data_IF_549467653252
#
_entry.id   IF_549467653252
#
_cell.length_a   1.000
_cell.length_b   1.000
_cell.length_c   1.000
_cell.angle_alpha   90.00
_cell.angle_beta   90.00
_cell.angle_gamma   90.00
#
_symmetry.space_group_name_H-M   'P 1'
#
loop_
_entity.id
_entity.type
_entity.pdbx_description
1 polymer ?
#
# COMPACT_ATOMS: atom_id res chain seq x y z
N UNK A 1 -28.01 6.48 10.67
CA UNK A 1 -26.44 6.53 10.91
C UNK A 1 -25.48 5.40 10.72
N UNK A 2 -25.92 4.06 10.21
CA UNK A 2 -25.19 2.82 10.08
C UNK A 2 -23.70 2.24 9.42
N UNK A 3 -25.00 2.57 7.96
CA UNK A 3 -24.06 1.59 6.65
C UNK A 3 -22.77 2.38 6.32
N UNK A 4 -22.21 4.00 6.49
CA UNK A 4 -20.90 4.50 6.62
C UNK A 4 -20.30 4.22 7.23
N UNK A 5 -20.59 4.07 8.89
CA UNK A 5 -19.42 3.83 9.70
C UNK A 5 -19.35 2.76 9.60
N UNK A 6 -20.62 1.37 9.15
CA UNK A 6 -19.78 0.08 9.19
C UNK A 6 -19.22 -0.23 7.97
N UNK A 7 -18.87 0.56 6.89
CA UNK A 7 -18.32 0.89 5.61
C UNK A 7 -16.72 1.29 6.12
N UNK A 8 -16.69 2.33 7.07
CA UNK A 8 -15.51 2.78 7.45
C UNK A 8 -14.82 1.80 8.27
N UNK A 9 -15.53 1.00 9.12
CA UNK A 9 -14.79 0.26 9.37
C UNK A 9 -14.22 -1.37 9.22
N UNK A 10 -14.76 -1.72 8.12
CA UNK A 10 -14.96 -2.53 6.91
C UNK A 10 -13.34 -2.33 6.40
N UNK A 11 -13.67 -1.23 5.90
CA UNK A 11 -12.61 -0.75 4.63
C UNK A 11 -11.20 -0.40 5.55
N UNK A 12 -10.88 0.00 6.79
CA UNK A 12 -10.29 -0.19 7.99
C UNK A 12 -9.55 -1.29 8.16
N UNK A 13 -10.29 -1.95 8.56
CA UNK A 13 -9.99 -3.44 8.82
C UNK A 13 -9.14 -4.07 7.52
N UNK A 14 -10.12 -4.14 6.48
CA UNK A 14 -9.24 -4.82 4.91
C UNK A 14 -7.97 -4.32 4.57
N UNK A 15 -7.42 -2.65 5.32
CA UNK A 15 -6.37 -2.07 4.73
C UNK A 15 -5.62 -2.79 5.58
N UNK A 16 -5.83 -2.80 7.44
CA UNK A 16 -5.03 -3.51 7.96
C UNK A 16 -4.27 -4.54 7.67
N UNK A 17 -5.46 -5.65 7.00
CA UNK A 17 -4.93 -7.13 6.67
C UNK A 17 -4.15 -6.77 5.40
N UNK A 18 -4.69 -6.19 4.71
CA UNK A 18 -4.03 -6.31 3.27
C UNK A 18 -2.25 -5.47 3.20
N UNK A 19 -2.03 -4.47 4.38
CA UNK A 19 -0.68 -3.93 4.80
C UNK A 19 0.42 -5.33 5.43
N UNK A 20 -0.67 -6.27 5.80
CA UNK A 20 0.10 -7.29 6.41
C UNK A 20 0.61 -8.12 5.67
N UNK A 21 -0.32 -8.37 4.50
CA UNK A 21 -0.35 -9.18 3.32
C UNK A 21 0.79 -8.56 2.49
N UNK A 22 1.04 -7.42 2.33
CA UNK A 22 1.91 -6.46 1.33
C UNK A 22 3.49 -7.10 2.34
N UNK A 23 3.36 -6.61 3.80
CA UNK A 23 4.72 -6.76 4.35
C UNK A 23 4.98 -8.26 4.14
N UNK A 24 4.26 -9.32 4.31
CA UNK A 24 4.59 -10.77 3.55
C UNK A 24 5.38 -11.04 2.76
N UNK A 25 4.28 -10.22 1.57
CA UNK A 25 5.08 -10.12 0.13
C UNK A 25 6.51 -10.12 -0.09
N UNK A 26 6.43 -8.55 0.76
CA UNK A 26 8.48 -8.17 0.74
C UNK A 26 9.06 -9.32 0.89
N UNK A 27 9.17 -9.76 2.11
CA UNK A 27 10.13 -10.65 2.76
C UNK A 27 10.07 -11.47 2.18
N UNK A 28 8.81 -12.69 1.43
CA UNK A 28 8.78 -13.83 0.74
C UNK A 28 9.43 -13.77 -0.88
N UNK A 29 8.87 -12.60 -1.64
CA UNK A 29 9.88 -11.74 -2.54
C UNK A 29 11.21 -11.38 -2.59
N UNK A 30 11.45 -11.25 -1.24
CA UNK A 30 13.06 -11.25 -1.50
C UNK A 30 13.71 -12.44 -0.97
N UNK A 31 13.01 -13.29 -0.49
CA UNK A 31 13.81 -14.72 -0.85
C UNK A 31 13.21 -15.70 -1.90
N UNK A 32 12.29 -15.59 -2.57
CA UNK A 32 12.26 -16.34 -3.96
C UNK A 32 12.54 -15.09 -5.02
N UNK A 33 13.49 -14.97 -5.68
CA UNK A 33 13.58 -13.81 -7.09
C UNK A 33 12.54 -14.53 -8.10
N UNK A 34 11.35 -13.48 -7.97
CA UNK A 34 10.10 -13.79 -9.19
C UNK A 34 8.81 -14.16 -8.27
N UNK A 35 8.14 -14.58 -9.44
CA UNK A 35 6.76 -14.38 -8.45
C UNK A 35 6.49 -15.56 -7.67
N UNK A 36 6.13 -14.96 -6.60
CA UNK A 36 5.92 -15.69 -5.46
C UNK A 36 4.27 -16.74 -5.14
N UNK A 37 4.97 -18.06 -4.96
CA UNK A 37 3.63 -18.99 -5.51
C UNK A 37 2.28 -18.69 -5.07
N UNK A 38 2.17 -17.93 -3.23
CA UNK A 38 0.75 -18.08 -2.74
C UNK A 38 -0.01 -16.29 -3.36
N UNK A 39 0.70 -15.67 -3.86
CA UNK A 39 0.39 -14.22 -4.07
C UNK A 39 0.58 -14.21 -6.17
N UNK A 40 1.13 -14.77 -6.83
CA UNK A 40 1.08 -15.10 -7.85
C UNK A 40 1.88 -13.63 -8.80
N UNK A 41 2.86 -12.97 -8.23
CA UNK A 41 2.97 -11.63 -8.54
C UNK A 41 4.41 -11.26 -8.00
N UNK A 42 4.97 -10.38 -8.33
CA UNK A 42 6.52 -10.07 -7.71
C UNK A 42 5.99 -8.47 -7.39
N UNK A 43 5.89 -8.56 -5.90
CA UNK A 43 5.51 -7.37 -4.96
C UNK A 43 6.53 -6.33 -4.98
N UNK A 44 7.98 -6.75 -5.01
CA UNK A 44 9.08 -5.80 -4.82
C UNK A 44 9.07 -5.41 -6.11
N UNK A 45 9.15 -5.90 -7.45
CA UNK A 45 8.70 -5.31 -8.58
C UNK A 45 7.95 -4.18 -8.90
N UNK A 46 6.53 -4.90 -8.34
CA UNK A 46 5.71 -3.42 -8.62
C UNK A 46 5.46 -2.44 -7.96
N UNK A 47 6.03 -2.72 -6.08
CA UNK A 47 6.55 -1.39 -5.61
C UNK A 47 7.46 -0.38 -6.37
N UNK A 48 8.85 -1.28 -6.65
CA UNK A 48 9.76 -0.15 -7.70
C UNK A 48 9.61 0.34 -8.41
N UNK A 49 8.70 -0.33 -9.58
CA UNK A 49 7.90 0.03 -10.72
C UNK A 49 6.64 1.37 -9.91
N UNK A 50 6.04 1.64 -8.96
CA UNK A 50 5.30 2.53 -8.48
C UNK A 50 6.26 4.12 -8.28
N UNK A 51 7.40 3.51 -7.84
CA UNK A 51 8.60 4.47 -7.21
C UNK A 51 9.15 5.04 -8.33
N UNK A 52 9.45 3.91 -9.41
CA UNK A 52 9.99 4.73 -10.55
C UNK A 52 9.40 5.95 -11.30
N UNK A 53 7.70 5.50 -11.15
CA UNK A 53 6.89 6.39 -11.70
C UNK A 53 6.91 7.58 -10.85
N UNK A 54 6.93 7.50 -9.96
CA UNK A 54 7.16 8.67 -8.57
C UNK A 54 8.15 9.45 -9.15
N UNK A 55 9.76 8.69 -9.43
CA UNK A 55 10.90 9.44 -9.00
C UNK A 55 10.61 10.50 -10.85
N UNK A 56 10.29 9.56 -12.07
CA UNK A 56 10.40 9.99 -12.96
C UNK A 56 9.46 11.63 -13.32
N UNK A 57 8.61 12.19 -12.29
CA UNK A 57 7.57 12.68 -11.96
C UNK A 57 7.81 14.06 -11.45
N UNK A 58 9.45 13.32 -10.66
CA UNK A 58 9.71 14.36 -9.48
C UNK A 58 8.63 15.05 -8.61
N UNK A 59 8.48 16.94 -9.07
CA UNK A 59 7.63 17.47 -8.42
C UNK A 59 5.78 16.85 -8.16
N UNK A 60 5.67 16.20 -9.20
CA UNK A 60 4.65 15.49 -9.27
C UNK A 60 4.05 14.42 -8.10
N UNK A 61 5.23 14.02 -8.62
CA UNK A 61 5.53 12.51 -7.38
C UNK A 61 5.54 12.72 -6.21
N UNK A 62 6.20 13.66 -5.63
CA UNK A 62 6.67 14.78 -4.42
C UNK A 62 4.77 15.49 -3.72
N UNK A 63 4.10 15.70 -4.12
CA UNK A 63 3.03 16.22 -4.55
C UNK A 63 2.32 15.07 -4.27
N UNK A 64 2.18 13.87 -4.87
CA UNK A 64 1.67 13.16 -4.36
C UNK A 64 1.58 12.11 -2.73
N UNK A 65 2.99 12.43 -3.08
CA UNK A 65 3.56 11.49 -1.70
C UNK A 65 2.84 12.41 -0.67
N UNK A 66 2.66 13.49 -0.36
CA UNK A 66 2.44 14.91 0.39
C UNK A 66 0.96 14.37 0.84
N UNK A 67 0.32 14.32 -0.03
CA UNK A 67 -1.11 13.99 -0.15
C UNK A 67 -1.20 13.05 0.74
N UNK A 68 -0.79 11.89 0.07
CA UNK A 68 -0.78 10.32 0.31
C UNK A 68 -0.43 10.67 2.08
N UNK A 69 0.70 10.73 2.40
CA UNK A 69 1.25 11.25 4.15
C UNK A 69 0.32 11.65 4.92
N UNK A 70 -0.44 13.18 4.40
CA UNK A 70 -1.35 13.86 5.04
C UNK A 70 -2.46 13.12 5.02
N UNK A 71 -3.06 12.09 4.36
CA UNK A 71 -4.55 11.79 4.01
C UNK A 71 -4.23 10.24 5.47
N UNK A 72 -3.13 9.69 5.10
CA UNK A 72 -2.84 8.59 6.18
C UNK A 72 -2.83 9.35 7.47
N UNK A 73 -1.72 10.51 7.59
CA UNK A 73 -1.49 10.91 9.20
C UNK A 73 -3.35 11.41 9.70
N UNK A 74 -4.52 11.80 9.23
CA UNK A 74 -5.40 12.13 9.26
C UNK A 74 -6.62 11.08 9.66
N UNK A 75 -5.64 9.96 9.36
CA UNK A 75 -6.56 8.31 9.57
C UNK A 75 -5.92 7.93 11.08
N UNK A 76 -4.54 8.43 11.67
CA UNK A 76 -4.30 8.24 12.94
C UNK A 76 -5.02 8.85 13.84
N UNK A 77 -5.97 8.42 14.33
CA UNK A 77 -6.39 9.12 15.85
C UNK A 77 -7.97 9.92 15.82
N UNK A 78 -9.02 9.03 15.31
CA UNK A 78 -10.25 9.86 16.12
C UNK A 78 -10.83 8.58 16.47
#
# INVERSE_FOLDING_TARGET
>A
MNALNVAKRWIGALTEVGLMLIAFGIVAGLLYPGAVPFIGTDVVANITSLLNQLGNNGVVGLVALAIICWLLNKRSIS
#
